data_IF_298132802040
#
_entry.id   IF_298132802040
#
_cell.length_a   1.000
_cell.length_b   1.000
_cell.length_c   1.000
_cell.angle_alpha   90.00
_cell.angle_beta   90.00
_cell.angle_gamma   90.00
#
_symmetry.space_group_name_H-M   'P 1'
#
loop_
_entity.id
_entity.type
_entity.pdbx_description
1 polymer ?
#
# COMPACT_ATOMS: atom_id res chain seq x y z
N UNK A 1 10.51 -33.53 -6.47
CA UNK A 1 9.07 -33.26 -6.62
C UNK A 1 8.79 -33.86 -5.15
N UNK A 2 8.11 -33.26 -4.29
CA UNK A 2 7.99 -34.52 -3.06
C UNK A 2 6.25 -34.20 -2.83
N UNK A 3 5.31 -35.81 -2.54
CA UNK A 3 3.81 -35.00 -2.37
C UNK A 3 3.41 -35.42 -0.83
N UNK A 4 2.73 -34.81 -0.12
CA UNK A 4 2.32 -35.21 1.14
C UNK A 4 1.74 -36.56 1.26
N UNK A 5 2.29 -37.74 1.88
CA UNK A 5 1.78 -38.84 2.38
C UNK A 5 1.01 -39.12 3.56
N UNK A 6 0.33 -37.84 4.25
CA UNK A 6 -0.34 -37.90 5.79
C UNK A 6 -1.99 -38.41 4.87
N UNK A 7 -2.36 -39.25 6.16
CA UNK A 7 -3.89 -39.75 5.72
C UNK A 7 -5.30 -38.72 5.58
N UNK A 8 -5.53 -38.97 4.37
CA UNK A 8 -6.95 -37.86 4.25
C UNK A 8 -6.49 -36.23 3.73
N UNK A 9 -5.29 -36.28 3.45
CA UNK A 9 -4.99 -34.49 3.30
C UNK A 9 -5.35 -33.87 2.04
N UNK A 10 -5.90 -32.84 1.76
CA UNK A 10 -6.88 -32.27 1.17
C UNK A 10 -5.56 -31.32 0.42
N UNK A 11 -4.33 -31.54 0.38
CA UNK A 11 -3.64 -31.17 -0.28
C UNK A 11 -3.53 -31.80 -1.67
N UNK A 12 -3.36 -31.33 -2.88
CA UNK A 12 -2.63 -32.07 -3.87
C UNK A 12 -1.44 -31.89 -4.77
N UNK A 13 -0.65 -30.97 -3.63
CA UNK A 13 0.01 -29.97 -4.22
C UNK A 13 1.49 -30.63 -4.19
N UNK A 14 2.35 -30.46 -5.45
CA UNK A 14 3.43 -30.99 -5.48
C UNK A 14 4.33 -29.62 -5.24
N UNK A 15 5.03 -30.28 -3.80
CA UNK A 15 6.45 -29.57 -3.20
C UNK A 15 7.56 -29.46 -3.86
N UNK A 16 8.17 -28.61 -4.53
CA UNK A 16 9.32 -28.47 -5.41
C UNK A 16 10.77 -28.87 -3.98
N UNK A 17 10.76 -28.52 -2.75
CA UNK A 17 11.73 -29.60 -1.96
C UNK A 17 11.25 -30.12 -1.15
N UNK A 18 12.18 -31.08 0.01
CA UNK A 18 11.81 -31.88 0.66
C UNK A 18 11.81 -30.46 1.92
N UNK A 19 12.47 -29.34 2.23
CA UNK A 19 12.43 -28.34 3.67
C UNK A 19 10.74 -27.80 2.97
N UNK A 20 9.82 -27.79 1.96
CA UNK A 20 8.78 -27.12 1.89
C UNK A 20 7.71 -28.21 1.56
N UNK A 21 7.74 -29.78 1.86
CA UNK A 21 6.87 -30.68 2.15
C UNK A 21 7.30 -30.62 3.77
N UNK A 22 8.45 -30.97 4.73
CA UNK A 22 8.59 -30.72 6.29
C UNK A 22 7.52 -29.49 6.96
N UNK A 23 7.69 -27.81 6.00
CA UNK A 23 6.61 -26.78 6.20
C UNK A 23 5.16 -27.20 6.33
N UNK A 24 4.76 -27.72 5.48
CA UNK A 24 3.36 -28.29 5.18
C UNK A 24 3.54 -29.45 6.04
N UNK A 25 3.83 -30.33 6.28
CA UNK A 25 3.58 -31.11 7.33
C UNK A 25 3.28 -30.91 8.70
N UNK A 26 4.56 -29.67 8.76
CA UNK A 26 4.73 -29.29 10.58
C UNK A 26 3.17 -28.36 10.84
N UNK A 27 2.97 -27.45 9.77
CA UNK A 27 2.37 -25.95 9.17
C UNK A 27 0.59 -27.17 9.27
N UNK A 28 -0.13 -27.63 8.56
CA UNK A 28 -1.16 -28.45 8.82
C UNK A 28 -1.29 -29.25 9.54
N UNK A 29 -0.60 -30.23 9.65
CA UNK A 29 -0.52 -31.95 10.27
C UNK A 29 -0.41 -32.08 11.90
N UNK A 30 1.00 -31.36 11.79
CA UNK A 30 1.70 -31.63 13.34
C UNK A 30 1.18 -30.55 14.43
N UNK A 31 1.50 -29.34 13.67
CA UNK A 31 1.35 -28.62 15.10
C UNK A 31 0.40 -26.91 14.00
N UNK A 32 -0.78 -27.34 13.91
CA UNK A 32 -1.60 -26.67 13.01
C UNK A 32 -1.45 -25.51 13.15
N UNK A 33 -1.23 -24.78 11.93
CA UNK A 33 -1.11 -22.68 12.50
C UNK A 33 -2.58 -22.52 12.35
N UNK A 34 -3.08 -21.80 13.10
CA UNK A 34 -4.80 -21.61 13.31
C UNK A 34 -4.93 -20.16 13.91
N UNK A 35 -5.75 -20.16 13.43
CA UNK A 35 -6.24 -18.36 14.28
C UNK A 35 -6.80 -18.61 15.32
N UNK A 36 -6.48 -17.69 16.51
CA UNK A 36 -6.34 -18.52 17.72
C UNK A 36 -7.81 -16.93 18.89
N UNK A 37 -8.64 -16.03 17.69
CA UNK A 37 -9.25 -15.12 17.65
C UNK A 37 -10.35 -15.95 18.45
N UNK A 38 -11.29 -15.41 19.23
CA UNK A 38 -12.58 -16.05 20.03
C UNK A 38 -13.66 -16.17 18.43
N UNK A 39 -14.38 -16.61 18.48
CA UNK A 39 -15.40 -16.60 17.07
C UNK A 39 -15.19 -16.39 16.06
N UNK A 40 -13.59 -16.45 15.12
CA UNK A 40 -13.14 -16.57 13.81
C UNK A 40 -13.81 -17.72 13.08
N UNK A 41 -14.14 -16.98 11.67
CA UNK A 41 -14.85 -18.36 11.24
C UNK A 41 -13.76 -19.01 10.45
N UNK A 42 -12.61 -18.57 10.59
CA UNK A 42 -11.33 -19.37 10.06
C UNK A 42 -10.94 -20.50 10.43
N UNK A 43 -11.57 -21.61 10.40
CA UNK A 43 -10.81 -23.25 10.82
C UNK A 43 -9.52 -23.49 10.21
N UNK A 44 -10.07 -23.74 9.07
CA UNK A 44 -8.69 -24.21 8.19
C UNK A 44 -7.27 -23.69 8.77
N UNK A 45 -6.19 -24.75 8.54
CA UNK A 45 -4.58 -24.47 9.31
C UNK A 45 -3.90 -23.72 7.95
N UNK A 46 -3.13 -22.53 8.67
CA UNK A 46 -2.53 -21.84 7.10
C UNK A 46 -1.36 -22.68 7.13
N UNK A 47 -0.48 -22.31 5.86
CA UNK A 47 0.27 -23.08 5.25
C UNK A 47 1.57 -22.08 5.68
N UNK A 48 1.39 -21.23 6.01
CA UNK A 48 2.37 -20.03 6.44
C UNK A 48 2.26 -19.02 7.65
N UNK A 49 3.16 -19.07 8.66
CA UNK A 49 3.33 -18.45 9.79
C UNK A 49 3.12 -16.63 8.82
N UNK A 50 3.70 -16.45 7.77
CA UNK A 50 3.31 -15.22 7.05
C UNK A 50 1.69 -14.93 6.77
N UNK A 51 0.75 -16.30 6.33
CA UNK A 51 -0.13 -16.57 6.23
C UNK A 51 -1.34 -15.86 7.33
N UNK A 52 -0.94 -16.72 8.19
CA UNK A 52 -1.81 -16.25 9.81
C UNK A 52 -1.47 -15.08 10.12
N UNK A 53 -0.18 -14.26 10.25
CA UNK A 53 -0.06 -12.98 10.71
C UNK A 53 -0.81 -12.08 9.97
N UNK A 54 -0.86 -12.44 8.31
CA UNK A 54 -1.59 -11.50 7.45
C UNK A 54 -3.62 -11.24 7.73
N UNK A 55 -3.70 -12.77 8.09
CA UNK A 55 -5.17 -13.13 8.30
C UNK A 55 -5.26 -12.44 10.13
N UNK A 56 -4.52 -12.14 10.89
CA UNK A 56 -4.58 -12.04 12.43
C UNK A 56 -5.26 -10.35 12.25
N UNK A 57 -4.74 -9.47 11.05
CA UNK A 57 -4.77 -8.24 11.16
C UNK A 57 -6.08 -7.92 10.61
N UNK A 58 -7.27 -8.64 10.39
CA UNK A 58 -8.66 -8.79 10.09
C UNK A 58 -8.98 -8.49 11.71
N UNK A 59 -8.34 -8.72 12.48
CA UNK A 59 -8.84 -8.79 13.75
C UNK A 59 -8.53 -7.47 14.82
N UNK A 60 -7.52 -7.04 14.39
CA UNK A 60 -6.80 -6.11 14.90
C UNK A 60 -7.34 -4.85 14.39
N UNK A 61 -8.27 -5.18 13.83
CA UNK A 61 -9.01 -3.76 12.96
C UNK A 61 -7.62 -2.73 12.56
N UNK A 62 -6.76 -3.23 11.90
CA UNK A 62 -6.05 -2.69 11.01
C UNK A 62 -6.91 -2.01 9.92
N UNK A 63 -6.34 -0.87 9.62
CA UNK A 63 -7.31 0.50 8.73
C UNK A 63 -6.82 0.46 7.42
N UNK A 64 -7.27 0.18 6.31
CA UNK A 64 -6.52 0.60 4.94
C UNK A 64 -6.04 1.57 4.34
N UNK A 65 -4.45 1.31 4.27
CA UNK A 65 -3.61 2.70 3.73
C UNK A 65 -3.28 3.46 2.20
N UNK A 66 -3.59 2.10 1.36
CA UNK A 66 -3.91 2.15 0.36
C UNK A 66 -5.24 2.20 -0.19
N UNK A 67 -4.92 3.99 -0.74
CA UNK A 67 -6.79 4.37 -1.66
C UNK A 67 -6.61 4.12 -2.82
N UNK A 68 -7.70 4.17 -3.12
CA UNK A 68 -7.65 4.76 -4.83
C UNK A 68 -7.87 5.88 -4.96
N UNK A 69 -6.38 6.26 -6.28
CA UNK A 69 -6.27 7.73 -6.64
C UNK A 69 -7.06 8.58 -7.52
N UNK A 70 -8.46 7.74 -8.06
CA UNK A 70 -9.08 8.00 -8.94
C UNK A 70 -9.95 8.75 -8.09
N UNK A 71 -10.53 10.22 -8.23
CA UNK A 71 -11.43 10.89 -7.68
C UNK A 71 -12.60 10.44 -7.31
N UNK A 72 -12.99 10.14 -9.32
CA UNK A 72 -14.70 9.31 -9.22
C UNK A 72 -14.94 8.06 -9.52
N UNK A 73 -13.79 7.30 -8.41
CA UNK A 73 -14.12 5.61 -8.12
C UNK A 73 -15.12 5.66 -7.57
N UNK A 74 -16.39 4.71 -8.12
CA UNK A 74 -17.30 4.34 -7.54
C UNK A 74 -17.56 2.91 -7.13
N UNK A 75 -16.41 2.30 -7.59
CA UNK A 75 -15.76 0.88 -7.39
C UNK A 75 -15.49 0.78 -5.78
N UNK A 76 -16.39 0.41 -4.83
CA UNK A 76 -15.77 0.17 -3.61
C UNK A 76 -15.54 -1.55 -3.61
N UNK A 77 -14.28 -1.82 -2.79
CA UNK A 77 -13.76 -0.71 -1.61
C UNK A 77 -12.78 0.50 -1.79
N UNK A 78 -12.84 1.65 -1.67
CA UNK A 78 -11.94 2.98 -2.40
C UNK A 78 -10.49 2.80 -1.06
N UNK A 79 -10.50 1.81 -0.44
CA UNK A 79 -9.24 2.10 0.43
C UNK A 79 -9.07 -0.32 0.81
N UNK A 80 -7.88 -0.33 0.84
CA UNK A 80 -7.19 -1.73 1.03
C UNK A 80 -6.38 -1.26 1.77
N UNK A 81 -6.28 -2.31 2.62
CA UNK A 81 -5.11 -2.62 3.98
C UNK A 81 -3.95 -3.65 3.00
N UNK A 82 -4.40 -3.91 1.73
CA UNK A 82 -3.71 -4.80 1.15
C UNK A 82 -2.91 -4.29 -0.47
N UNK A 83 -1.87 -3.66 -0.49
CA UNK A 83 -1.02 -3.59 -1.80
C UNK A 83 -1.28 -4.56 -3.04
N UNK A 84 -1.43 -5.70 -2.76
CA UNK A 84 -1.97 -6.96 -4.21
C UNK A 84 -3.77 -6.61 -4.57
N UNK A 85 -4.30 -5.90 -3.11
CA UNK A 85 -5.84 -5.63 -3.43
C UNK A 85 -6.02 -4.34 -4.19
N UNK A 86 -5.40 -3.69 -3.80
CA UNK A 86 -4.92 -1.83 -4.09
C UNK A 86 -4.95 -1.95 -5.52
N UNK A 87 -3.94 -2.55 -6.29
CA UNK A 87 -2.91 -2.80 -7.75
C UNK A 87 -4.26 -3.62 -8.75
N UNK A 88 -4.88 -4.45 -8.17
CA UNK A 88 -5.69 -5.49 -8.73
C UNK A 88 -7.05 -4.76 -8.66
N UNK A 89 -7.46 -3.52 -8.02
CA UNK A 89 -8.30 -2.94 -8.32
C UNK A 89 -7.94 -1.57 -9.02
N UNK A 90 -6.73 -1.30 -9.08
CA UNK A 90 -5.85 -0.14 -9.97
C UNK A 90 -6.24 -0.87 -11.52
N UNK A 91 -6.08 -1.95 -11.57
CA UNK A 91 -6.22 -2.72 -13.37
C UNK A 91 -7.89 -2.95 -13.41
N UNK A 92 -8.39 -3.66 -12.59
CA UNK A 92 -9.54 -3.80 -12.43
C UNK A 92 -11.21 -2.97 -12.96
N UNK A 93 -10.67 -1.91 -12.67
CA UNK A 93 -11.51 -0.71 -11.91
C UNK A 93 -11.47 0.41 -12.96
N UNK A 94 -10.00 1.05 -13.60
CA UNK A 94 -10.32 1.85 -14.02
C UNK A 94 -9.45 1.97 -15.43
N UNK A 95 -9.34 2.99 -16.12
CA UNK A 95 -9.15 2.65 -17.66
C UNK A 95 -8.50 4.07 -18.26
N UNK A 96 -8.24 4.55 -18.53
CA UNK A 96 -7.39 5.86 -19.67
C UNK A 96 -5.59 5.62 -20.04
N UNK A 97 -5.38 6.51 -19.87
CA UNK A 97 -4.13 6.71 -20.42
C UNK A 97 -2.74 8.22 -19.55
N UNK A 98 -3.54 8.50 -18.08
CA UNK A 98 -2.90 9.64 -17.52
C UNK A 98 -3.27 9.25 -16.09
N UNK A 99 -2.17 9.87 -15.55
CA UNK A 99 -2.07 9.55 -14.23
C UNK A 99 -3.06 10.95 -13.59
N UNK A 100 -4.25 9.95 -12.46
CA UNK A 100 -4.88 11.19 -11.96
C UNK A 100 -4.44 11.77 -10.60
N UNK A 101 -3.35 11.70 -10.44
CA UNK A 101 -2.62 12.42 -9.13
C UNK A 101 -1.89 13.99 -9.07
N UNK A 102 -2.17 14.77 -8.29
CA UNK A 102 -1.62 16.25 -8.50
C UNK A 102 -0.21 16.14 -8.05
N UNK A 103 0.46 16.92 -8.86
CA UNK A 103 2.20 17.02 -8.90
C UNK A 103 2.58 16.09 -9.88
N UNK A 104 2.23 15.11 -10.12
CA UNK A 104 2.74 13.68 -10.98
C UNK A 104 3.39 14.76 -12.44
N UNK A 105 4.46 14.36 -12.63
CA UNK A 105 5.36 15.14 -13.90
C UNK A 105 4.31 14.55 -15.42
N UNK A 106 3.55 13.06 -15.26
CA UNK A 106 3.00 12.40 -16.08
C UNK A 106 1.50 12.60 -15.57
N UNK A 107 0.73 13.64 -15.11
CA UNK A 107 -0.27 13.94 -14.79
C UNK A 107 -0.84 14.76 -16.12
N UNK A 108 -2.11 14.58 -16.97
CA UNK A 108 -2.62 15.02 -17.99
C UNK A 108 -1.89 14.47 -18.96
N UNK A 109 -1.30 13.85 -19.38
CA UNK A 109 -0.11 13.93 -20.37
C UNK A 109 -0.26 12.74 -21.61
N UNK A 110 -1.22 11.12 -21.22
CA UNK A 110 -1.64 10.85 -21.95
C UNK A 110 -0.33 10.04 -22.50
N UNK A 111 0.56 9.54 -21.87
CA UNK A 111 1.90 9.07 -21.94
C UNK A 111 2.40 7.53 -21.82
N UNK A 112 0.76 6.52 -21.34
CA UNK A 112 0.48 5.48 -20.94
C UNK A 112 -0.36 4.55 -21.92
N UNK A 113 0.35 3.39 -22.90
CA UNK A 113 -0.45 2.78 -23.62
C UNK A 113 -1.33 1.89 -22.81
N UNK A 114 -1.05 1.48 -21.90
CA UNK A 114 -1.78 0.47 -21.41
C UNK A 114 -2.14 0.71 -19.73
N UNK A 115 -3.32 0.35 -19.21
CA UNK A 115 -3.75 0.25 -17.44
C UNK A 115 -2.33 -0.49 -16.83
N UNK A 116 -2.23 -1.47 -17.64
CA UNK A 116 -0.66 -2.29 -16.49
C UNK A 116 0.23 -1.12 -16.83
N UNK A 117 0.73 0.08 -17.58
CA UNK A 117 1.70 0.68 -17.46
C UNK A 117 1.31 1.90 -16.05
N UNK A 118 0.10 2.24 -16.13
CA UNK A 118 -0.30 3.29 -15.59
C UNK A 118 0.02 2.62 -14.30
N UNK A 119 -0.54 1.39 -14.01
CA UNK A 119 -0.80 1.13 -12.66
C UNK A 119 0.70 0.71 -11.99
N UNK A 120 2.07 0.29 -12.58
CA UNK A 120 3.20 0.37 -12.48
C UNK A 120 3.93 1.44 -12.15
N UNK A 121 3.73 2.24 -12.82
CA UNK A 121 4.15 3.80 -12.52
C UNK A 121 3.44 4.57 -11.16
N UNK A 122 2.19 4.57 -10.97
CA UNK A 122 1.71 4.43 -9.46
C UNK A 122 2.16 3.54 -8.59
N UNK A 123 2.41 2.87 -8.59
CA UNK A 123 3.04 1.95 -7.99
C UNK A 123 4.32 1.90 -7.53
N UNK A 124 5.12 2.77 -8.72
CA UNK A 124 6.47 3.30 -8.32
C UNK A 124 6.93 4.64 -7.63
N UNK A 125 5.87 5.74 -8.60
CA UNK A 125 6.03 6.99 -7.94
C UNK A 125 4.83 7.83 -7.34
N UNK A 126 4.08 6.81 -7.07
CA UNK A 126 3.53 7.25 -5.97
C UNK A 126 3.08 6.41 -4.74
N UNK A 127 2.98 7.07 -3.52
CA UNK A 127 3.29 6.16 -2.21
C UNK A 127 1.53 6.55 -1.49
N UNK A 128 2.52 7.26 -0.01
CA UNK A 128 0.84 7.39 0.88
C UNK A 128 1.46 9.04 1.49
N UNK A 129 2.45 9.53 1.45
CA UNK A 129 2.75 10.88 1.94
C UNK A 129 1.76 11.51 1.32
N UNK A 130 1.30 12.76 2.08
CA UNK A 130 0.65 13.64 1.42
C UNK A 130 1.32 15.29 2.01
N UNK A 131 1.01 16.11 1.37
CA UNK A 131 1.39 17.79 1.47
C UNK A 131 0.35 18.51 2.23
N UNK A 132 0.14 19.03 3.18
CA UNK A 132 -0.45 19.78 3.93
C UNK A 132 0.26 20.82 4.00
N UNK A 133 1.04 21.75 3.52
CA UNK A 133 1.56 23.26 3.71
C UNK A 133 0.70 24.11 2.38
N UNK A 134 0.26 25.40 2.84
CA UNK A 134 0.21 26.40 2.20
C UNK A 134 -1.34 25.80 1.42
N UNK A 135 -1.28 26.05 0.47
CA UNK A 135 -2.60 25.29 -0.83
C UNK A 135 -2.48 23.70 -1.11
N UNK A 136 -1.86 23.49 -0.65
CA UNK A 136 -1.52 21.88 -0.89
C UNK A 136 -2.17 21.39 0.26
N UNK A 137 -2.66 21.78 1.44
CA UNK A 137 -4.02 21.48 2.15
C UNK A 137 -5.08 21.51 1.45
N UNK A 138 -5.33 21.96 0.99
CA UNK A 138 -6.55 22.09 -0.19
C UNK A 138 -6.58 21.75 -1.40
N UNK A 139 -5.57 21.35 -2.01
CA UNK A 139 -5.35 20.48 -3.37
C UNK A 139 -5.34 19.19 -3.59
N UNK A 140 -5.67 18.84 -4.38
CA UNK A 140 -6.18 17.06 -4.60
C UNK A 140 -4.79 16.78 -4.48
N UNK A 141 -5.15 15.34 -3.64
CA UNK A 141 -4.57 14.54 -3.34
C UNK A 141 -2.91 13.64 -3.88
N UNK A 142 -2.08 13.88 -4.06
CA UNK A 142 -0.63 13.57 -4.97
C UNK A 142 -0.16 12.49 -4.28
N UNK A 143 -0.51 11.60 -3.45
CA UNK A 143 0.21 10.42 -2.68
C UNK A 143 1.84 10.19 -3.66
N UNK A 144 2.64 11.09 -2.39
CA UNK A 144 3.88 10.87 -2.87
C UNK A 144 4.82 9.45 -2.39
N UNK A 145 5.82 8.98 -2.77
CA UNK A 145 6.42 8.27 -2.30
C UNK A 145 7.40 9.37 -1.36
N UNK A 146 8.26 8.65 -0.45
CA UNK A 146 9.01 9.41 0.40
C UNK A 146 10.07 10.45 -0.08
N UNK A 147 10.63 9.35 -1.33
CA UNK A 147 11.68 10.56 -2.43
C UNK A 147 11.61 11.52 -2.61
N UNK A 148 10.14 11.56 -3.32
CA UNK A 148 8.86 12.41 -3.99
C UNK A 148 8.85 13.54 -3.21
N UNK A 149 8.22 13.07 -2.29
CA UNK A 149 7.70 13.97 -0.90
C UNK A 149 8.94 15.35 -0.62
N UNK A 150 10.54 14.74 -0.30
CA UNK A 150 11.37 15.66 -0.13
C UNK A 150 11.67 16.31 -1.34
N UNK A 151 11.79 15.79 -2.50
CA UNK A 151 11.91 16.42 -3.82
C UNK A 151 11.11 17.66 -3.41
N UNK A 152 9.63 17.81 -3.57
CA UNK A 152 8.41 18.20 -3.29
C UNK A 152 8.73 19.16 -2.33
N UNK A 153 9.01 19.16 -1.16
CA UNK A 153 9.25 20.38 0.00
C UNK A 153 10.24 21.07 -0.12
N UNK A 154 11.50 20.50 -0.94
CA UNK A 154 12.63 21.51 -1.26
C UNK A 154 11.89 22.32 -2.67
N UNK A 155 11.44 21.62 -3.55
CA UNK A 155 11.28 22.98 -4.84
C UNK A 155 10.00 23.57 -4.69
N UNK A 156 9.37 22.76 -3.86
CA UNK A 156 7.87 23.99 -3.79
C UNK A 156 7.83 24.52 -2.94
N UNK A 157 8.43 24.21 -2.02
CA UNK A 157 8.00 25.09 -0.70
C UNK A 157 9.59 25.71 0.01
N UNK A 158 10.83 25.26 -0.35
CA UNK A 158 11.77 26.09 -0.43
C UNK A 158 12.80 25.76 0.47
N UNK A 159 12.25 24.52 1.04
CA UNK A 159 12.80 23.89 2.53
C UNK A 159 14.35 23.29 2.77
N UNK A 160 14.96 23.77 3.82
CA UNK A 160 16.08 22.82 3.60
C UNK A 160 16.70 21.55 4.05
N UNK A 161 17.37 20.88 3.99
CA UNK A 161 17.51 19.47 4.23
C UNK A 161 17.23 19.05 5.53
N UNK A 162 17.17 19.69 6.63
CA UNK A 162 16.99 19.61 8.10
C UNK A 162 15.53 19.32 8.38
N UNK A 163 15.24 20.41 7.92
CA UNK A 163 13.71 20.78 8.00
C UNK A 163 12.69 19.84 7.31
N UNK A 164 12.70 19.14 6.13
CA UNK A 164 12.48 18.41 5.67
C UNK A 164 12.52 17.29 5.87
N UNK A 165 13.31 16.82 6.74
CA UNK A 165 13.97 15.44 7.91
C UNK A 165 12.44 15.51 8.82
N UNK A 166 12.93 16.38 9.37
CA UNK A 166 11.69 17.20 10.80
C UNK A 166 10.42 16.63 10.57
N UNK A 167 10.21 17.53 9.20
CA UNK A 167 8.80 17.01 8.53
C UNK A 167 8.04 15.72 8.79
N UNK A 168 9.33 15.48 7.73
CA UNK A 168 9.02 13.84 7.29
C UNK A 168 8.75 13.08 8.36
N UNK A 169 9.69 13.07 9.43
CA UNK A 169 9.61 12.09 11.04
C UNK A 169 8.30 12.74 11.63
N UNK A 170 7.51 13.99 11.59
CA UNK A 170 6.32 14.21 12.17
C UNK A 170 5.00 13.48 11.48
N UNK A 171 5.44 13.54 10.02
CA UNK A 171 3.91 13.21 9.17
C UNK A 171 4.20 11.13 9.21
N UNK A 172 5.50 11.10 9.41
CA UNK A 172 5.42 9.53 9.90
C UNK A 172 4.54 8.56 11.49
N UNK A 173 4.65 9.79 12.01
CA UNK A 173 4.13 9.78 13.47
C UNK A 173 2.51 10.54 13.06
N UNK A 174 2.09 11.01 12.42
CA UNK A 174 0.52 11.29 11.87
C UNK A 174 0.05 10.38 11.40
N UNK A 175 -1.06 9.60 11.77
CA UNK A 175 -1.85 8.76 11.20
C UNK A 175 -2.29 8.28 9.63
N UNK A 176 -2.64 9.56 9.13
CA UNK A 176 -2.36 9.94 7.95
C UNK A 176 -1.33 10.41 6.33
N UNK A 177 -0.36 10.46 7.90
CA UNK A 177 1.28 10.21 6.78
C UNK A 177 1.31 12.09 5.88
N UNK A 178 0.67 13.27 6.54
CA UNK A 178 0.47 14.21 5.81
C UNK A 178 1.17 15.45 6.71
N UNK A 179 2.65 15.87 6.14
CA UNK A 179 3.35 16.98 6.60
C UNK A 179 2.03 18.33 6.91
N UNK A 180 2.53 18.84 7.82
CA UNK A 180 1.57 20.11 7.73
C UNK A 180 2.57 21.01 7.75
N UNK A 181 1.60 22.44 7.96
CA UNK A 181 2.59 23.77 8.13
C UNK A 181 2.63 24.27 9.14
N UNK A 182 1.91 23.40 10.54
CA UNK A 182 2.50 23.83 11.74
C UNK A 182 3.93 23.22 12.27
N UNK A 183 3.97 22.00 11.53
CA UNK A 183 5.61 21.32 12.04
C UNK A 183 6.66 22.07 11.50
N UNK A 184 6.48 23.35 10.36
CA UNK A 184 7.49 23.93 9.69
C UNK A 184 7.61 25.24 10.40
N UNK A 185 8.74 25.95 10.13
CA UNK A 185 8.97 27.41 10.62
C UNK A 185 8.19 28.77 9.55
N UNK A 186 9.31 28.41 8.51
CA UNK A 186 8.98 28.90 6.92
C UNK A 186 8.71 28.47 5.95
N UNK A 187 7.87 28.75 4.94
CA UNK A 187 8.10 28.08 3.81
C UNK A 187 7.28 28.71 2.40
N UNK A 188 7.66 28.53 1.58
CA UNK A 188 7.09 29.27 0.38
C UNK A 188 5.78 28.60 -0.01
N UNK A 189 4.16 29.43 -0.71
CA UNK A 189 3.51 28.30 -0.96
C UNK A 189 3.56 27.63 -2.51
N UNK A 190 2.90 26.29 -2.73
CA UNK A 190 2.98 25.50 -3.85
C UNK A 190 2.01 26.73 -5.08
N UNK A 191 2.90 26.81 -6.24
CA UNK A 191 2.08 27.53 -7.14
C UNK A 191 1.45 26.38 -8.15
N UNK A 192 1.70 24.63 -7.44
CA UNK A 192 0.85 24.21 -8.36
C UNK A 192 -0.75 23.61 -8.11
N UNK A 193 -0.87 24.27 -6.84
CA UNK A 193 -2.20 23.73 -6.13
C UNK A 193 -3.05 24.77 -6.43
#
# INVERSE_FOLDING_TARGET
>A
PCRCSWPKCPSKALFKSPRMLQTHLENIHVSPLLCSFPNCTHRTPFRSNFDLKRHLRIHSGEQGHFHCPYPNCEKDPKIFVRKDKWLNHLRSSHSGDTCPLNHCSAAGKGEFQSQAEIVEHIKKYHGNFECGIGSCSSGSRSRFTESDLLTHLEMAHGLQYDEIGSARNAAKLASDWTVRSKDIRDYHDCTCC
#
